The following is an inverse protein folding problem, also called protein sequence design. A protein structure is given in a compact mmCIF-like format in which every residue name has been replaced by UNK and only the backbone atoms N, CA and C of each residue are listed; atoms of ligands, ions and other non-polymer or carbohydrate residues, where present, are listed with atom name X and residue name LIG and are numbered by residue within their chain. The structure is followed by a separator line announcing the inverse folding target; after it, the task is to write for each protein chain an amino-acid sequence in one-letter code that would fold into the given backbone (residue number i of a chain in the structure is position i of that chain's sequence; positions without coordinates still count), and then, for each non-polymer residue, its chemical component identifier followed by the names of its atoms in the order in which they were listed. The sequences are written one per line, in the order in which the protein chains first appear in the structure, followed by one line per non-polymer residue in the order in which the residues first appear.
data_IF_713890215902
#
_entry.id   IF_713890215902
#
_cell.length_a   1.000
_cell.length_b   1.000
_cell.length_c   1.000
_cell.angle_alpha   90.00
_cell.angle_beta   90.00
_cell.angle_gamma   90.00
#
_symmetry.space_group_name_H-M   'P 1'
#
loop_
_entity.id
_entity.type
_entity.pdbx_description
1 polymer ?
#
# COMPACT_ATOMS: atom_id res chain seq x y z
N UNK A 1 6.13 -5.73 -2.97
CA UNK A 1 6.38 -5.50 -1.70
C UNK A 1 6.34 -7.00 -1.04
N UNK A 2 5.72 -8.00 -1.59
CA UNK A 2 6.67 -8.93 -1.18
C UNK A 2 7.62 -9.52 -0.55
N UNK A 3 8.58 -9.55 -1.21
CA UNK A 3 10.06 -9.16 -0.58
C UNK A 3 10.75 -8.45 0.61
N UNK A 4 9.71 -7.40 0.38
CA UNK A 4 10.71 -6.57 1.64
C UNK A 4 9.75 -6.98 2.86
N UNK A 5 8.77 -7.37 2.96
CA UNK A 5 7.68 -7.93 4.26
C UNK A 5 8.17 -9.43 4.35
N UNK A 6 9.05 -10.09 3.52
CA UNK A 6 9.43 -11.56 3.91
C UNK A 6 11.13 -10.90 4.75
N UNK A 7 11.41 -10.31 3.96
CA UNK A 7 12.77 -9.43 4.78
C UNK A 7 12.48 -8.57 5.85
N UNK A 8 11.40 -8.13 6.03
CA UNK A 8 11.15 -7.83 7.53
C UNK A 8 10.52 -8.71 8.52
N UNK A 9 10.68 -10.70 8.02
CA UNK A 9 10.32 -11.38 9.31
C UNK A 9 8.69 -11.09 9.32
N UNK A 10 7.87 -10.51 8.41
CA UNK A 10 6.45 -10.47 8.86
C UNK A 10 5.95 -12.16 8.67
N UNK A 11 5.15 -12.76 9.37
CA UNK A 11 4.71 -13.95 9.51
C UNK A 11 3.24 -14.22 10.07
N UNK A 12 2.57 -15.26 9.67
CA UNK A 12 1.02 -15.57 10.11
C UNK A 12 -0.05 -14.56 9.36
N UNK A 13 -1.21 -15.02 10.04
CA UNK A 13 -2.62 -14.34 9.01
C UNK A 13 -3.46 -13.33 10.54
N UNK A 14 -4.31 -12.83 9.66
CA UNK A 14 -4.97 -11.99 9.92
C UNK A 14 -4.13 -10.36 10.60
N UNK A 15 -3.42 -9.99 9.31
CA UNK A 15 -2.76 -8.71 9.78
C UNK A 15 -3.07 -7.83 8.29
N UNK A 16 -3.05 -6.49 8.68
CA UNK A 16 -3.02 -5.98 7.84
C UNK A 16 -2.15 -5.13 7.54
N UNK A 17 -1.23 -4.19 6.64
CA UNK A 17 -0.69 -3.73 6.04
C UNK A 17 -0.74 -2.02 6.00
N UNK A 18 -0.23 -1.01 6.80
CA UNK A 18 -0.68 0.27 7.08
C UNK A 18 0.71 1.11 6.29
N UNK A 19 0.32 2.05 5.28
CA UNK A 19 1.56 2.96 4.16
C UNK A 19 0.74 4.30 5.16
N UNK A 20 1.82 5.05 5.32
CA UNK A 20 2.08 6.31 5.73
C UNK A 20 2.70 7.29 4.68
N UNK A 21 1.90 7.93 4.33
CA UNK A 21 2.84 9.40 3.29
C UNK A 21 3.28 10.75 3.71
N UNK A 22 3.86 11.27 3.55
CA UNK A 22 4.32 12.39 3.27
C UNK A 22 3.62 13.39 3.62
N UNK A 23 2.47 13.79 3.01
CA UNK A 23 1.59 14.69 2.97
C UNK A 23 0.48 14.43 4.46
N UNK A 24 0.60 13.61 5.08
CA UNK A 24 -0.30 12.39 5.85
C UNK A 24 -1.21 12.13 5.38
N UNK A 25 -1.17 11.26 4.60
CA UNK A 25 -2.88 10.75 3.95
C UNK A 25 -1.98 9.02 4.32
N UNK A 26 -2.95 8.45 5.01
CA UNK A 26 -2.63 6.85 5.54
C UNK A 26 -3.85 5.99 4.83
N UNK A 27 -3.48 4.97 4.36
CA UNK A 27 -4.15 3.57 3.94
C UNK A 27 -3.93 2.50 4.23
N UNK A 28 -4.73 1.08 4.31
CA UNK A 28 -4.19 -0.09 4.58
C UNK A 28 -4.98 -1.00 3.41
N UNK A 29 -3.99 -1.84 3.53
CA UNK A 29 -4.65 -3.05 2.56
C UNK A 29 -4.45 -4.41 3.61
N UNK A 30 -5.27 -5.99 2.87
CA UNK A 30 -5.12 -6.43 3.77
C UNK A 30 -3.41 -7.11 3.31
N UNK A 31 -2.81 -7.72 4.37
CA UNK A 31 -1.49 -8.71 4.24
C UNK A 31 -1.42 -9.65 3.06
N UNK A 32 -2.58 -10.39 2.97
CA UNK A 32 -2.95 -11.33 2.08
C UNK A 32 -2.81 -10.66 0.67
N UNK A 33 -3.05 -9.32 0.16
CA UNK A 33 -3.00 -8.30 -0.47
C UNK A 33 -1.49 -8.18 -1.40
N UNK A 34 -0.87 -7.50 -0.22
CA UNK A 34 1.11 -7.01 -0.15
C UNK A 34 1.45 -8.24 -0.44
N UNK A 35 1.05 -9.30 -0.15
CA UNK A 35 1.78 -10.53 -0.60
C UNK A 35 1.78 -10.73 -1.92
N UNK A 36 0.85 -10.42 -2.39
CA UNK A 36 0.50 -10.76 -4.03
C UNK A 36 1.96 -10.49 -4.79
N UNK A 37 1.92 -11.60 -6.04
CA UNK A 37 3.59 -11.48 -6.62
C UNK A 37 3.49 -9.53 -7.23
N UNK A 38 2.23 -9.36 -8.27
CA UNK A 38 2.49 -8.03 -8.70
C UNK A 38 1.94 -6.55 -7.67
N UNK A 39 1.85 -7.29 -6.61
CA UNK A 39 1.85 -6.09 -5.45
C UNK A 39 3.54 -4.98 -5.57
N UNK A 40 3.83 -4.08 -6.02
CA UNK A 40 5.12 -3.06 -6.01
C UNK A 40 5.16 -2.10 -5.08
N UNK A 41 6.20 -1.80 -4.47
CA UNK A 41 6.89 -1.11 -3.91
C UNK A 41 7.66 -0.22 -5.22
N UNK A 42 6.96 0.87 -6.05
CA UNK A 42 7.27 1.46 -7.55
C UNK A 42 8.38 2.69 -7.17
N UNK A 43 9.12 2.21 -7.49
CA UNK A 43 10.61 3.73 -7.50
C UNK A 43 10.80 4.35 -9.17
N UNK A 44 10.10 3.72 -9.97
CA UNK A 44 9.75 4.05 -11.35
C UNK A 44 8.76 3.97 -12.11
N UNK A 45 8.66 4.58 -13.32
CA UNK A 45 6.97 4.38 -14.20
C UNK A 45 7.71 4.86 -15.55
N UNK A 46 7.35 3.85 -16.50
CA UNK A 46 7.81 4.22 -17.92
C UNK A 46 9.31 4.15 -18.14
N UNK A 47 10.25 3.46 -17.16
CA UNK A 47 11.80 3.26 -17.55
C UNK A 47 12.36 4.98 -16.97
N UNK A 48 11.77 5.64 -16.38
CA UNK A 48 12.28 7.18 -15.83
C UNK A 48 11.73 7.11 -14.37
N UNK A 49 12.63 7.45 -13.44
CA UNK A 49 12.48 8.10 -12.17
C UNK A 49 10.90 8.59 -11.87
N UNK A 50 10.14 8.00 -10.81
CA UNK A 50 8.91 8.57 -10.76
C UNK A 50 8.29 9.96 -10.56
N UNK A 51 8.25 11.18 -11.01
CA UNK A 51 8.12 12.62 -10.62
C UNK A 51 7.22 12.71 -9.58
N UNK A 52 7.32 13.64 -9.46
CA UNK A 52 6.99 14.27 -7.87
C UNK A 52 5.11 14.07 -7.74
N UNK A 53 4.40 14.32 -8.58
CA UNK A 53 2.66 14.07 -9.08
C UNK A 53 2.40 12.86 -9.11
N UNK A 54 3.54 11.75 -9.30
CA UNK A 54 3.36 10.75 -9.36
C UNK A 54 3.44 9.79 -8.16
N UNK A 55 4.33 10.29 -7.04
CA UNK A 55 4.43 9.92 -6.39
C UNK A 55 6.04 9.78 -5.44
N UNK A 56 6.91 9.90 -6.46
CA UNK A 56 8.37 10.47 -5.86
C UNK A 56 8.89 10.09 -4.56
N UNK A 57 9.71 9.70 -4.09
CA UNK A 57 10.40 8.39 -4.82
C UNK A 57 10.11 6.92 -4.81
N UNK A 58 8.86 7.07 -3.86
CA UNK A 58 8.39 5.51 -3.66
C UNK A 58 6.95 5.91 -3.79
N UNK A 59 5.78 5.16 -4.24
CA UNK A 59 4.33 5.05 -4.33
C UNK A 59 4.21 3.51 -4.08
N UNK A 60 2.79 2.92 -3.99
CA UNK A 60 2.62 1.93 -4.23
C UNK A 60 1.97 1.64 -5.25
N UNK A 61 2.11 0.57 -5.68
CA UNK A 61 1.05 -0.04 -7.05
C UNK A 61 0.90 -1.76 -6.73
N UNK A 62 -0.61 -1.63 -7.06
CA UNK A 62 -1.84 -2.60 -6.44
C UNK A 62 -2.94 -3.10 -7.57
N UNK A 63 -2.07 -3.82 -8.60
CA UNK A 63 -3.24 -4.09 -9.83
C UNK A 63 -4.78 -5.14 -8.78
N UNK A 64 -5.73 -5.00 -9.63
CA UNK A 64 -7.05 -5.00 -9.36
C UNK A 64 -7.78 -4.59 -8.18
N UNK A 65 -7.01 -3.19 -7.51
CA UNK A 65 -7.68 -2.53 -6.95
C UNK A 65 -7.70 -1.34 -6.41
N UNK A 66 -8.83 -0.37 -6.36
CA UNK A 66 -9.11 1.19 -6.67
C UNK A 66 -7.89 1.96 -6.05
N UNK A 67 -7.53 3.00 -6.70
CA UNK A 67 -6.60 4.41 -6.91
C UNK A 67 -6.40 4.54 -5.30
N UNK A 68 -7.34 4.35 -4.38
CA UNK A 68 -7.59 5.09 -3.53
C UNK A 68 -6.09 4.65 -2.27
N UNK A 69 -6.38 3.09 -2.61
CA UNK A 69 -5.39 1.92 -2.16
C UNK A 69 -3.89 2.36 -2.32
N UNK A 70 -3.48 3.28 -3.59
CA UNK A 70 -2.30 2.96 -4.05
C UNK A 70 -1.50 4.55 -3.57
N UNK A 71 -1.25 4.42 -1.95
CA UNK A 71 -0.46 5.29 -1.59
C UNK A 71 0.76 6.18 -2.70
N UNK A 72 1.03 7.30 -2.13
CA UNK A 72 2.05 8.11 -3.00
C UNK A 72 3.10 9.08 -1.94
N UNK A 73 4.01 8.84 -2.15
CA UNK A 73 5.02 9.69 -1.48
C UNK A 73 5.06 8.76 -0.15
N UNK A 74 5.48 7.54 0.15
CA UNK A 74 5.69 6.35 1.46
C UNK A 74 6.76 6.95 2.20
N UNK A 75 6.27 7.35 3.46
CA UNK A 75 7.58 7.76 4.27
C UNK A 75 7.10 6.14 5.53
N UNK A 76 6.60 5.73 5.83
CA UNK A 76 6.43 4.46 6.78
C UNK A 76 5.49 3.25 6.17
N UNK A 77 5.89 1.96 6.20
CA UNK A 77 5.23 0.92 6.22
C UNK A 77 5.33 0.27 7.71
N UNK A 78 3.20 -0.23 8.05
CA UNK A 78 3.63 -0.98 9.52
C UNK A 78 2.73 -1.83 9.08
N UNK A 79 3.11 -3.23 9.34
CA UNK A 79 2.22 -4.43 10.18
C UNK A 79 1.78 -4.66 10.90
N UNK A 80 0.60 -4.51 11.02
CA UNK A 80 -0.30 -4.53 12.01
C UNK A 80 -1.50 -6.04 12.28
N UNK A 81 -2.12 -6.36 14.02
CA UNK A 81 -2.88 -7.46 13.92
C UNK A 81 -4.44 -7.03 13.75
N UNK A 82 -4.05 -5.99 13.99
CA UNK A 82 -5.84 -5.02 14.12
C UNK A 82 -6.36 -4.37 12.65
N UNK A 83 -7.54 -4.56 12.70
CA UNK A 83 -8.42 -3.96 11.24
C UNK A 83 -7.98 -2.48 11.90
N UNK A 84 -7.42 -1.53 10.90
CA UNK A 84 -7.40 -0.32 10.12
C UNK A 84 -7.94 0.28 8.92
N UNK A 85 -8.59 1.62 9.23
CA UNK A 85 -9.44 2.29 8.33
C UNK A 85 -8.53 3.32 7.58
N UNK A 86 -7.94 3.45 6.80
CA UNK A 86 -7.20 4.69 6.09
C UNK A 86 -8.58 5.32 6.39
N UNK A 87 -8.22 6.54 5.31
CA UNK A 87 -8.60 7.77 5.08
C UNK A 87 -10.03 7.93 4.57
N UNK A 88 -9.96 6.58 3.19
CA UNK A 88 -11.02 6.96 2.50
C UNK A 88 -12.53 5.95 3.27
N UNK A 89 -11.69 4.87 3.67
CA UNK A 89 -12.39 3.91 4.52
C UNK A 89 -13.11 4.22 5.66
N UNK A 90 -13.08 4.97 6.34
CA UNK A 90 -13.37 6.07 7.09
C UNK A 90 -14.41 7.25 6.56
N UNK A 91 -14.56 7.52 5.83
CA UNK A 91 -15.62 7.87 4.32
C UNK A 91 -16.70 7.30 3.84
N UNK A 92 -16.47 6.12 3.87
CA UNK A 92 -17.26 5.21 3.82
C UNK A 92 -17.26 4.29 2.55
N UNK A 93 -15.80 4.57 2.07
CA UNK A 93 -15.12 3.30 1.07
C UNK A 93 -15.09 1.79 1.48
N UNK A 94 -15.04 1.07 0.24
CA UNK A 94 -14.62 0.01 0.71
C UNK A 94 -13.22 -0.52 1.31
N UNK A 95 -13.65 -1.47 2.25
CA UNK A 95 -12.09 -1.73 3.16
C UNK A 95 -11.47 -2.39 2.51
N UNK A 96 -12.32 -3.72 1.86
CA UNK A 96 -10.78 -4.33 0.69
C UNK A 96 -10.70 -3.67 -0.61
N UNK A 97 -10.54 -2.26 -0.62
CA UNK A 97 -10.81 -1.83 -1.86
C UNK A 97 -10.35 -2.64 -3.43
N UNK A 98 -11.19 -3.57 -3.18
CA UNK A 98 -10.59 -4.62 -4.77
C UNK A 98 -12.17 -4.54 -5.76
N UNK A 99 -11.21 -3.92 -7.50
CA UNK A 99 -12.53 -3.51 -8.17
C UNK A 99 -12.79 -5.45 -8.22
N UNK A 100 -14.42 -5.16 -8.52
CA UNK A 100 -15.24 -6.12 -9.25
C UNK A 100 -15.97 -5.74 -10.60
#
# INVERSE_FOLDING_TARGET
MRHILERAGVQGDGKKVIFYAADGYESSIPLAAAMKPDSLMALEMNGEPLWLKHGSPVRLVLPGMYGYKQVKWITRVEVVTHNHKGYWEQQGYSDDGTIR
#
